data_IF_295989688660
#
_entry.id   IF_295989688660
#
_cell.length_a   1.000
_cell.length_b   1.000
_cell.length_c   1.000
_cell.angle_alpha   90.00
_cell.angle_beta   90.00
_cell.angle_gamma   90.00
#
_symmetry.space_group_name_H-M   'P 1'
#
loop_
_entity.id
_entity.type
_entity.pdbx_description
1 polymer ?
#
# COMPACT_ATOMS: atom_id res chain seq x y z
N UNK A 1 1.04 -3.40 27.30
CA UNK A 1 1.62 -3.40 25.92
C UNK A 1 0.61 -3.17 25.15
N UNK A 2 0.54 -2.44 23.56
CA UNK A 2 -0.32 -2.51 22.87
C UNK A 2 1.16 -2.20 21.34
N UNK A 3 0.58 -3.40 20.38
CA UNK A 3 1.21 -3.72 19.47
C UNK A 3 0.45 -3.50 18.49
N UNK A 4 0.78 -2.28 17.22
CA UNK A 4 0.39 -1.78 16.34
C UNK A 4 0.75 -2.33 15.01
N UNK A 5 0.29 -3.18 14.29
CA UNK A 5 0.51 -3.65 13.40
C UNK A 5 0.29 -3.63 11.84
N UNK A 6 1.29 -2.48 11.16
CA UNK A 6 0.53 -2.39 9.43
C UNK A 6 1.55 -3.24 8.18
N UNK A 7 0.48 -3.93 7.66
CA UNK A 7 1.20 -4.72 6.54
C UNK A 7 0.97 -4.46 5.21
N UNK A 8 1.75 -4.31 4.65
CA UNK A 8 1.39 -4.26 2.81
C UNK A 8 1.93 -5.82 2.26
N UNK A 9 1.94 -5.19 1.00
CA UNK A 9 2.47 -6.39 0.09
C UNK A 9 3.83 -6.62 -0.24
N UNK A 10 4.88 -6.11 0.58
CA UNK A 10 6.31 -5.83 0.54
C UNK A 10 6.84 -5.77 1.66
N UNK A 11 6.13 -5.35 2.60
CA UNK A 11 6.61 -4.61 4.32
C UNK A 11 5.81 -4.93 5.03
N UNK A 12 5.97 -4.87 6.43
CA UNK A 12 5.45 -5.25 7.31
C UNK A 12 6.14 -4.27 8.42
N UNK A 13 5.17 -3.20 8.89
CA UNK A 13 5.87 -2.20 9.92
C UNK A 13 4.92 -2.95 11.42
N UNK A 14 6.11 -2.65 12.07
CA UNK A 14 5.60 -3.51 13.73
C UNK A 14 5.72 -2.26 14.43
N UNK A 15 4.91 -1.59 15.78
CA UNK A 15 5.04 -0.76 16.61
C UNK A 15 4.42 -1.35 17.97
N UNK A 16 5.39 -1.45 18.96
CA UNK A 16 5.34 -1.56 20.45
C UNK A 16 5.18 -1.06 21.10
N UNK A 17 4.37 -0.28 22.12
CA UNK A 17 3.89 0.72 22.92
C UNK A 17 3.55 -0.12 24.42
N UNK A 18 4.65 0.71 25.19
CA UNK A 18 4.68 0.54 26.30
C UNK A 18 3.63 1.12 27.00
N UNK A 19 2.96 1.28 28.39
CA UNK A 19 2.38 1.77 29.53
C UNK A 19 3.25 3.35 29.60
N UNK A 20 4.66 3.27 29.72
CA UNK A 20 5.24 4.38 29.87
C UNK A 20 5.30 5.20 28.88
N UNK A 21 5.32 4.70 27.07
CA UNK A 21 4.80 5.76 26.42
C UNK A 21 6.08 5.33 25.53
N UNK A 22 6.92 4.15 25.74
CA UNK A 22 8.84 4.12 25.64
C UNK A 22 7.89 3.43 23.84
N UNK A 23 8.73 3.50 23.12
CA UNK A 23 8.08 2.73 21.60
C UNK A 23 9.34 1.51 21.01
N UNK A 24 9.27 0.61 20.73
CA UNK A 24 9.85 -0.11 19.75
C UNK A 24 9.38 -0.85 18.64
N UNK A 25 10.63 -0.63 17.59
CA UNK A 25 10.10 -0.57 15.67
C UNK A 25 10.96 -1.86 15.36
N UNK A 26 9.97 -2.69 14.48
CA UNK A 26 10.23 -3.46 13.76
C UNK A 26 10.14 -3.22 12.34
N UNK A 27 10.41 -3.43 11.66
CA UNK A 27 10.58 -4.12 10.18
C UNK A 27 10.44 -5.44 9.57
N UNK A 28 9.81 -5.90 8.67
CA UNK A 28 9.53 -6.91 8.29
C UNK A 28 9.40 -7.25 6.71
N UNK A 29 9.20 -8.05 6.05
CA UNK A 29 8.54 -8.57 5.06
C UNK A 29 7.38 -8.42 5.11
N UNK A 30 6.60 -8.07 4.30
CA UNK A 30 4.88 -8.34 4.24
C UNK A 30 4.04 -9.54 4.80
N UNK A 31 3.35 -9.48 5.34
CA UNK A 31 2.15 -10.47 6.01
C UNK A 31 0.90 -10.37 5.29
N UNK A 32 1.06 -11.32 4.28
CA UNK A 32 -0.39 -11.28 3.77
C UNK A 32 -1.24 -12.17 3.64
N UNK A 33 -1.92 -13.27 4.07
CA UNK A 33 -2.28 -14.40 4.63
C UNK A 33 -2.67 -14.74 3.10
N UNK A 34 -3.05 -14.06 2.21
CA UNK A 34 -3.34 -14.14 0.65
C UNK A 34 -2.18 -14.98 -0.57
N UNK A 35 -0.89 -14.07 -0.13
CA UNK A 35 0.27 -14.74 -0.66
C UNK A 35 1.04 -15.74 0.27
N UNK A 36 1.51 -15.73 1.37
CA UNK A 36 2.02 -16.60 2.21
C UNK A 36 1.55 -17.45 2.77
N UNK A 37 2.15 -18.65 2.73
CA UNK A 37 1.61 -20.05 4.14
C UNK A 37 1.72 -19.97 5.44
N UNK A 38 0.95 -20.85 6.35
CA UNK A 38 1.06 -20.51 7.48
C UNK A 38 2.70 -20.59 8.18
N UNK A 39 3.22 -21.67 7.87
CA UNK A 39 4.89 -21.94 8.07
C UNK A 39 5.52 -20.21 7.85
N UNK A 40 5.89 -19.51 7.08
CA UNK A 40 5.97 -18.63 6.42
C UNK A 40 6.07 -17.03 7.43
N UNK A 41 4.38 -17.27 7.64
CA UNK A 41 3.56 -16.21 7.67
C UNK A 41 4.29 -16.66 10.22
N UNK A 42 4.51 -17.53 10.23
CA UNK A 42 4.74 -18.03 11.70
C UNK A 42 6.47 -17.77 12.39
N UNK A 43 7.06 -17.90 10.73
CA UNK A 43 8.41 -17.72 11.01
C UNK A 43 8.80 -15.80 10.40
N UNK A 44 8.25 -14.99 10.19
CA UNK A 44 8.42 -13.62 10.43
C UNK A 44 7.82 -12.89 11.82
N UNK A 45 6.77 -14.14 12.42
CA UNK A 45 5.69 -12.99 13.33
C UNK A 45 6.49 -14.13 14.49
N UNK A 46 7.60 -15.09 14.81
CA UNK A 46 8.44 -15.66 15.56
C UNK A 46 10.09 -14.78 15.58
N UNK A 47 10.38 -14.04 14.34
CA UNK A 47 11.38 -13.11 14.26
C UNK A 47 10.78 -12.02 14.62
N UNK A 48 10.04 -11.00 15.07
CA UNK A 48 9.63 -9.78 15.13
C UNK A 48 9.41 -10.06 16.27
N UNK A 49 8.42 -10.63 17.07
CA UNK A 49 7.78 -10.82 18.19
C UNK A 49 8.97 -10.01 19.38
N UNK A 50 9.89 -11.24 19.47
CA UNK A 50 10.78 -11.21 20.38
C UNK A 50 11.91 -9.79 20.56
N UNK A 51 11.78 -8.87 18.90
CA UNK A 51 12.36 -7.91 19.00
C UNK A 51 11.79 -6.90 19.32
N UNK A 52 10.27 -6.77 19.26
CA UNK A 52 9.44 -6.52 19.69
C UNK A 52 9.55 -6.22 21.34
N UNK A 53 9.30 -7.30 21.93
CA UNK A 53 9.30 -7.46 23.19
C UNK A 53 10.11 -7.96 24.09
N UNK A 54 11.40 -7.59 23.86
CA UNK A 54 12.58 -8.34 24.30
C UNK A 54 12.72 -8.78 26.00
N UNK A 55 11.80 -8.25 26.48
CA UNK A 55 11.53 -7.98 28.41
C UNK A 55 10.28 -9.06 28.06
N UNK A 56 9.44 -9.74 27.21
CA UNK A 56 8.66 -10.53 27.54
C UNK A 56 7.45 -9.83 28.42
N UNK A 57 7.07 -8.61 27.92
CA UNK A 57 5.69 -8.15 29.04
C UNK A 57 4.59 -8.22 28.59
N UNK A 58 3.67 -8.63 29.31
CA UNK A 58 2.65 -8.73 28.71
C UNK A 58 1.52 -8.00 28.12
N UNK A 59 1.51 -8.69 26.41
CA UNK A 59 0.82 -7.46 25.71
C UNK A 59 -0.95 -7.66 25.64
N UNK A 60 -1.64 -6.44 25.73
CA UNK A 60 -2.81 -6.51 26.37
C UNK A 60 -3.82 -6.88 24.87
N UNK A 61 -3.24 -5.67 23.79
CA UNK A 61 -4.16 -5.63 22.53
C UNK A 61 -2.79 -5.35 21.31
N UNK A 62 -3.29 -6.65 20.50
CA UNK A 62 -3.04 -6.35 19.41
C UNK A 62 -3.65 -5.77 17.94
N UNK A 63 -3.20 -4.99 17.60
CA UNK A 63 -4.61 -3.83 16.27
C UNK A 63 -3.60 -4.24 15.09
N UNK A 64 -4.24 -5.74 14.63
CA UNK A 64 -3.57 -5.82 13.34
C UNK A 64 -4.13 -5.06 11.21
N UNK A 65 -3.59 -4.96 11.11
CA UNK A 65 -4.17 -4.28 9.58
C UNK A 65 -3.19 -4.62 8.04
N UNK A 66 -3.87 -5.16 7.74
CA UNK A 66 -3.16 -5.97 6.79
C UNK A 66 -3.76 -6.13 5.18
N UNK A 67 -3.27 -6.31 4.27
CA UNK A 67 -3.82 -6.44 3.01
C UNK A 67 -4.32 -7.92 2.73
N UNK A 68 -5.24 -8.50 2.25
CA UNK A 68 -5.63 -9.30 2.08
C UNK A 68 -6.07 -10.17 2.80
N UNK A 69 -6.63 -9.04 4.18
CA UNK A 69 -7.50 -9.73 5.06
C UNK A 69 -8.97 -9.41 5.02
N UNK A 70 -9.46 -10.11 4.13
CA UNK A 70 -10.90 -10.04 3.67
C UNK A 70 -12.03 -11.14 4.06
N UNK A 71 -11.43 -12.07 4.91
CA UNK A 71 -12.26 -13.36 5.51
C UNK A 71 -12.03 -13.60 6.54
N UNK A 72 -12.64 -14.50 7.16
CA UNK A 72 -12.46 -14.58 8.70
C UNK A 72 -11.54 -15.53 8.86
N UNK A 73 -11.47 -16.48 7.31
CA UNK A 73 -10.56 -17.98 7.68
C UNK A 73 -8.98 -17.15 7.81
N UNK A 74 -8.67 -16.09 7.01
CA UNK A 74 -7.15 -15.46 6.74
C UNK A 74 -6.74 -14.68 8.13
N UNK A 75 -7.67 -14.26 9.05
CA UNK A 75 -7.58 -13.31 9.95
C UNK A 75 -7.74 -14.80 11.60
N UNK A 76 -8.20 -15.95 10.82
CA UNK A 76 -7.78 -16.73 12.02
C UNK A 76 -6.79 -17.45 12.21
N UNK A 77 -6.14 -18.08 10.64
CA UNK A 77 -4.87 -18.48 10.51
C UNK A 77 -4.00 -17.58 11.03
N UNK A 78 -3.62 -15.66 10.82
CA UNK A 78 -2.79 -14.58 11.30
C UNK A 78 -3.20 -15.02 12.84
N UNK A 79 -4.09 -15.03 13.27
CA UNK A 79 -4.42 -15.41 15.11
C UNK A 79 -3.92 -16.36 15.21
N UNK A 80 -3.83 -17.79 14.66
CA UNK A 80 -2.92 -18.96 15.45
C UNK A 80 -1.37 -18.37 15.36
N UNK A 81 -1.20 -17.84 14.44
CA UNK A 81 0.32 -17.64 14.31
C UNK A 81 0.85 -16.50 15.30
N UNK A 82 0.09 -15.66 15.64
CA UNK A 82 0.68 -14.31 16.90
C UNK A 82 0.21 -15.20 18.14
N UNK A 83 -1.03 -16.04 18.25
CA UNK A 83 -1.40 -16.70 19.65
C UNK A 83 0.24 -18.05 20.42
N UNK A 84 1.03 -18.63 18.51
CA UNK A 84 1.81 -19.66 19.05
C UNK A 84 3.15 -18.49 19.77
N UNK A 85 3.40 -17.14 18.99
CA UNK A 85 4.62 -16.52 19.60
C UNK A 85 4.63 -15.48 20.39
N UNK A 86 3.54 -14.59 20.69
CA UNK A 86 2.90 -13.43 21.20
C UNK A 86 1.65 -13.86 22.10
N UNK A 87 1.66 -14.24 23.67
CA UNK A 87 0.49 -14.18 24.42
C UNK A 87 -0.52 -12.62 24.48
N UNK A 88 -1.67 -12.73 24.28
CA UNK A 88 -2.22 -11.51 24.21
C UNK A 88 -3.53 -11.40 24.48
N UNK A 89 -4.12 -10.30 25.19
CA UNK A 89 -5.34 -10.28 25.67
C UNK A 89 -6.55 -10.33 24.80
N UNK A 90 -6.24 -9.20 23.42
CA UNK A 90 -7.11 -9.17 22.66
C UNK A 90 -6.53 -8.51 21.61
N UNK A 91 -7.14 -9.12 20.17
CA UNK A 91 -6.64 -9.17 18.79
C UNK A 91 -7.68 -8.34 18.33
N UNK A 92 -7.26 -7.42 17.53
CA UNK A 92 -8.17 -6.55 16.17
C UNK A 92 -7.91 -6.78 14.44
N UNK A 93 -8.45 -7.57 13.87
CA UNK A 93 -8.02 -7.08 12.18
C UNK A 93 -8.61 -6.54 11.09
N UNK A 94 -7.89 -5.75 10.45
CA UNK A 94 -8.38 -4.74 9.93
C UNK A 94 -7.97 -4.60 8.37
N UNK A 95 -8.54 -4.20 7.21
CA UNK A 95 -7.65 -4.00 6.18
C UNK A 95 -6.76 -2.74 5.91
N UNK A 96 -6.03 -3.09 4.82
CA UNK A 96 -4.98 -1.63 4.88
C UNK A 96 -5.60 -0.58 4.35
N UNK A 97 -7.06 -0.67 4.08
CA UNK A 97 -7.69 0.48 3.14
C UNK A 97 -7.76 1.34 4.25
N UNK A 98 -8.56 0.08 5.42
CA UNK A 98 -8.95 1.54 6.76
C UNK A 98 -7.59 1.98 7.61
N UNK A 99 -6.81 1.12 7.60
CA UNK A 99 -5.74 1.69 7.62
C UNK A 99 -5.12 3.05 7.85
N UNK A 100 -5.32 3.25 6.11
CA UNK A 100 -4.75 4.77 5.28
C UNK A 100 -5.88 5.61 5.78
N UNK A 101 -7.42 4.94 5.55
CA UNK A 101 -8.27 6.13 6.24
C UNK A 101 -7.62 6.45 7.72
N UNK A 102 -7.74 5.81 8.78
CA UNK A 102 -7.59 6.36 10.04
C UNK A 102 -6.47 6.96 10.08
N UNK A 103 -5.18 6.70 9.44
CA UNK A 103 -3.96 7.56 9.29
C UNK A 103 -4.00 8.63 8.98
N UNK A 104 -5.00 8.88 7.48
CA UNK A 104 -5.03 9.99 7.10
C UNK A 104 -6.08 11.27 7.54
N UNK A 105 -7.15 10.54 7.54
CA UNK A 105 -8.08 11.54 8.28
C UNK A 105 -8.62 11.09 10.13
N UNK A 106 -8.37 9.99 10.74
CA UNK A 106 -8.93 9.50 11.64
C UNK A 106 -10.50 9.31 11.74
N UNK A 107 -11.20 10.35 12.79
CA UNK A 107 -12.54 9.70 12.56
C UNK A 107 -13.25 11.00 11.26
N UNK A 108 -12.51 11.89 10.44
CA UNK A 108 -13.06 12.27 9.60
C UNK A 108 -14.05 12.10 8.58
N UNK A 109 -13.35 12.92 7.18
CA UNK A 109 -14.30 12.14 6.30
C UNK A 109 -13.50 12.61 4.76
N UNK A 110 -13.04 12.12 4.10
CA UNK A 110 -12.65 11.96 2.33
C UNK A 110 -12.21 10.57 1.85
N UNK A 111 -11.79 10.77 0.62
CA UNK A 111 -11.21 9.89 -0.58
C UNK A 111 -10.01 9.44 0.34
N UNK A 112 -9.85 8.45 0.17
CA UNK A 112 -8.81 7.16 0.83
C UNK A 112 -8.30 6.90 -0.70
N UNK A 113 -6.31 6.78 -0.72
CA UNK A 113 -6.18 6.32 -2.20
C UNK A 113 -4.63 5.46 -0.91
N UNK A 114 -4.53 4.03 -2.07
CA UNK A 114 -3.48 3.61 -1.53
C UNK A 114 -2.67 3.56 -2.89
N UNK A 115 -1.51 3.73 -3.14
CA UNK A 115 -0.54 4.33 -4.23
C UNK A 115 0.65 3.66 -3.95
N UNK A 116 0.89 2.16 -3.81
CA UNK A 116 2.34 1.77 -3.51
C UNK A 116 2.78 0.53 -4.56
N UNK A 117 2.69 -0.63 -4.34
CA UNK A 117 2.95 -1.89 -5.23
C UNK A 117 1.63 -2.16 -5.95
N UNK A 118 0.94 -2.18 -5.70
CA UNK A 118 -0.59 -2.24 -6.16
C UNK A 118 -1.34 -0.69 -5.40
N UNK A 119 -2.64 -0.62 -5.92
CA UNK A 119 -3.64 0.27 -5.59
C UNK A 119 -4.89 0.05 -4.90
N UNK A 120 -5.75 0.83 -3.94
CA UNK A 120 -6.78 0.44 -4.04
C UNK A 120 -7.75 2.18 -3.57
N UNK A 121 -8.72 2.12 -3.14
CA UNK A 121 -9.42 3.30 -2.48
C UNK A 121 -10.88 3.22 -2.21
N UNK A 122 -10.93 4.08 -1.30
CA UNK A 122 -12.45 4.28 -0.73
C UNK A 122 -13.03 5.64 -0.33
N UNK A 123 -14.18 5.68 -0.32
CA UNK A 123 -15.07 6.65 0.29
C UNK A 123 -14.95 6.81 1.82
N UNK A 124 -14.62 7.60 2.54
CA UNK A 124 -14.42 7.29 4.19
C UNK A 124 -15.24 8.40 4.67
N UNK A 125 -15.77 8.22 5.66
CA UNK A 125 -16.73 8.97 6.43
C UNK A 125 -16.95 8.87 8.13
N UNK A 126 -16.89 9.43 8.48
CA UNK A 126 -16.88 9.59 10.08
C UNK A 126 -16.45 8.28 11.33
N UNK A 127 -15.69 7.98 10.72
CA UNK A 127 -14.59 6.65 11.02
C UNK A 127 -14.97 5.22 10.33
N UNK A 128 -15.75 4.89 9.17
CA UNK A 128 -16.40 4.36 8.36
C UNK A 128 -15.72 4.42 7.26
N UNK A 129 -16.04 2.71 6.08
CA UNK A 129 -15.42 3.05 4.67
C UNK A 129 -17.38 2.72 4.40
N UNK A 130 -17.63 3.95 3.67
CA UNK A 130 -18.72 3.88 3.08
C UNK A 130 -19.06 3.32 1.82
N UNK A 131 -18.03 3.44 0.91
CA UNK A 131 -17.99 2.65 -0.11
C UNK A 131 -16.13 2.38 -0.68
N UNK A 132 -16.25 1.10 -1.51
CA UNK A 132 -14.95 0.65 -1.78
C UNK A 132 -15.43 0.20 -3.16
N UNK A 133 -14.34 1.04 -4.32
CA UNK A 133 -13.89 0.62 -5.42
C UNK A 133 -13.61 -0.27 -5.42
N UNK A 134 -13.31 -1.70 -6.02
CA UNK A 134 -12.45 -3.03 -5.72
C UNK A 134 -11.87 -2.52 -6.84
N UNK A 135 -10.34 -2.81 -6.53
CA UNK A 135 -8.73 -2.63 -7.39
C UNK A 135 -8.90 -3.70 -8.61
N UNK A 136 -9.38 -4.48 -8.49
CA UNK A 136 -8.79 -5.33 -9.70
C UNK A 136 -7.54 -6.39 -9.09
N UNK A 137 -6.54 -6.36 -8.33
CA UNK A 137 -5.41 -6.48 -9.07
C UNK A 137 -4.58 -6.40 -9.79
N UNK A 138 -3.10 -6.60 -9.73
CA UNK A 138 -2.32 -6.14 -10.79
C UNK A 138 -2.81 -6.64 -12.33
N UNK A 139 -3.70 -7.64 -12.91
CA UNK A 139 -4.14 -7.94 -14.35
C UNK A 139 -5.21 -7.17 -14.32
N UNK A 140 -6.32 -6.96 -13.75
CA UNK A 140 -7.31 -6.60 -13.97
C UNK A 140 -7.41 -4.76 -13.44
N UNK A 141 -6.75 -4.46 -12.84
CA UNK A 141 -6.56 -3.43 -12.21
C UNK A 141 -5.47 -2.62 -11.89
N UNK A 142 -4.95 -2.20 -10.57
CA UNK A 142 -4.16 -1.48 -9.46
C UNK A 142 -3.90 -0.40 -10.77
N UNK A 143 -4.18 0.51 -11.18
CA UNK A 143 -4.24 1.76 -11.93
C UNK A 143 -3.76 2.32 -11.27
N UNK A 144 -2.69 3.13 -11.55
CA UNK A 144 -2.06 4.72 -10.12
C UNK A 144 -1.16 3.92 -9.02
N UNK A 145 -0.91 2.98 -9.57
CA UNK A 145 0.39 2.59 -8.78
C UNK A 145 1.69 1.61 -9.68
N UNK A 146 2.24 1.55 -8.50
CA UNK A 146 4.11 0.88 -9.34
C UNK A 146 4.09 -0.41 -10.35
N UNK A 147 3.07 -0.97 -9.78
CA UNK A 147 2.76 -2.31 -11.07
C UNK A 147 1.94 -2.01 -12.27
N UNK A 148 1.42 -1.11 -12.47
CA UNK A 148 0.50 -0.64 -13.45
C UNK A 148 1.87 0.28 -14.48
N UNK A 149 2.26 0.91 -13.66
CA UNK A 149 3.53 1.59 -14.42
C UNK A 149 4.82 0.69 -14.69
N UNK A 150 5.03 -0.38 -13.80
CA UNK A 150 5.86 -1.06 -14.40
C UNK A 150 5.58 -1.96 -15.80
N UNK A 151 4.45 -2.28 -15.46
CA UNK A 151 3.47 -2.94 -16.74
C UNK A 151 3.68 -2.15 -17.99
N UNK A 152 3.23 -1.08 -17.82
CA UNK A 152 3.22 -0.43 -18.75
C UNK A 152 4.56 -0.23 -19.73
N UNK A 153 5.87 0.19 -18.62
CA UNK A 153 7.20 0.12 -19.46
C UNK A 153 7.45 -0.85 -20.44
N UNK A 154 7.36 -2.04 -19.40
CA UNK A 154 7.64 -3.55 -20.04
C UNK A 154 7.01 -3.70 -20.83
N UNK A 155 5.84 -3.30 -21.47
CA UNK A 155 5.00 -3.67 -22.73
C UNK A 155 5.76 -2.84 -24.05
N UNK A 156 6.11 -1.82 -23.41
CA UNK A 156 6.85 -0.88 -24.33
C UNK A 156 8.35 -1.30 -24.78
N UNK A 157 8.90 -1.76 -23.89
CA UNK A 157 10.18 -2.00 -24.08
C UNK A 157 10.09 -3.07 -25.01
N UNK A 158 9.34 -4.18 -24.36
CA UNK A 158 9.56 -5.33 -25.36
C UNK A 158 8.79 -5.56 -26.90
N UNK A 159 8.08 -4.10 -27.05
CA UNK A 159 7.74 -3.56 -28.76
C UNK A 159 8.43 -2.72 -29.12
N UNK A 160 9.90 -2.30 -28.06
CA UNK A 160 10.79 -1.04 -28.89
C UNK A 160 9.97 -0.01 -29.26
N UNK A 161 9.09 0.64 -28.03
CA UNK A 161 8.51 2.14 -28.28
C UNK A 161 9.26 2.76 -27.17
N UNK A 162 10.03 2.66 -26.78
CA UNK A 162 10.73 3.84 -25.49
C UNK A 162 11.89 4.29 -26.52
N UNK A 163 11.90 5.67 -26.20
CA UNK A 163 12.92 6.03 -26.26
C UNK A 163 14.46 5.48 -26.43
N UNK A 164 15.57 5.57 -27.58
CA UNK A 164 16.89 4.51 -27.37
C UNK A 164 17.48 4.25 -26.21
N UNK A 165 17.68 5.99 -25.76
CA UNK A 165 18.32 5.89 -24.22
C UNK A 165 17.68 5.29 -23.08
N UNK A 166 16.33 5.52 -23.16
CA UNK A 166 15.78 4.69 -22.14
C UNK A 166 16.22 2.89 -21.95
N UNK A 167 15.98 2.54 -23.47
CA UNK A 167 15.95 1.46 -23.78
C UNK A 167 17.11 0.46 -23.29
N UNK A 168 18.42 1.87 -23.74
CA UNK A 168 19.63 0.92 -23.79
C UNK A 168 20.34 1.13 -22.10
N UNK A 169 20.04 2.44 -21.55
CA UNK A 169 19.77 2.39 -19.45
C UNK A 169 19.39 1.54 -18.89
N UNK A 170 18.44 0.95 -19.23
CA UNK A 170 17.27 -0.08 -18.81
C UNK A 170 17.83 -1.55 -18.90
N UNK A 171 18.27 -1.79 -20.84
CA UNK A 171 18.86 -2.72 -20.97
C UNK A 171 20.62 -3.40 -20.17
N UNK A 172 21.01 -2.20 -20.11
CA UNK A 172 22.52 -1.79 -19.37
C UNK A 172 22.52 -1.95 -17.39
N UNK A 173 21.74 -1.98 -16.95
CA UNK A 173 21.71 -1.93 -15.60
C UNK A 173 20.78 -2.90 -14.94
N UNK A 174 20.01 -3.95 -15.78
CA UNK A 174 19.18 -5.07 -15.51
C UNK A 174 19.57 -6.60 -16.20
N UNK A 175 20.55 -6.29 -17.57
CA UNK A 175 20.49 -7.24 -18.26
C UNK A 175 19.34 -8.16 -18.71
N UNK A 176 18.53 -7.36 -18.87
CA UNK A 176 16.96 -8.42 -19.02
C UNK A 176 17.05 -8.19 -20.49
N UNK A 177 16.72 -8.79 -21.40
CA UNK A 177 16.07 -9.00 -22.66
C UNK A 177 14.52 -9.31 -22.38
N UNK A 178 13.70 -9.45 -23.70
CA UNK A 178 12.58 -10.18 -24.10
C UNK A 178 12.31 -11.10 -23.58
N UNK A 179 13.46 -12.08 -23.53
CA UNK A 179 13.28 -13.57 -22.81
C UNK A 179 13.80 -13.49 -21.27
N UNK A 180 14.42 -12.99 -20.99
CA UNK A 180 14.11 -12.64 -19.25
C UNK A 180 12.96 -12.04 -18.77
N UNK A 181 12.27 -10.93 -19.42
CA UNK A 181 11.31 -10.11 -19.14
C UNK A 181 10.03 -11.25 -18.76
N UNK A 182 9.63 -12.06 -20.21
CA UNK A 182 8.61 -12.74 -20.66
C UNK A 182 8.70 -14.31 -19.07
N UNK A 183 9.93 -14.56 -18.82
CA UNK A 183 10.74 -15.42 -17.73
C UNK A 183 10.42 -14.73 -16.66
N UNK A 184 10.38 -13.44 -15.96
CA UNK A 184 10.21 -12.73 -14.55
C UNK A 184 8.36 -12.63 -14.85
N UNK A 185 7.94 -12.32 -15.63
CA UNK A 185 6.27 -11.89 -15.73
C UNK A 185 5.19 -13.17 -16.00
N UNK A 186 6.03 -14.05 -16.13
CA UNK A 186 4.91 -15.65 -16.97
C UNK A 186 5.59 -16.43 -16.17
N UNK A 187 6.48 -16.61 -15.51
CA UNK A 187 7.26 -17.94 -15.08
C UNK A 187 7.55 -18.31 -13.79
N UNK A 188 7.87 -16.91 -13.52
CA UNK A 188 8.63 -16.95 -11.87
C UNK A 188 7.68 -16.27 -10.94
N UNK A 189 7.75 -16.42 -9.13
CA UNK A 189 6.60 -15.88 -8.93
C UNK A 189 7.01 -14.44 -8.52
N UNK A 190 5.72 -13.75 -7.94
CA UNK A 190 6.15 -12.52 -7.80
C UNK A 190 6.26 -11.75 -8.76
N UNK A 191 5.48 -11.89 -9.75
CA UNK A 191 5.37 -10.72 -11.26
C UNK A 191 5.12 -9.31 -10.85
N UNK A 192 3.60 -9.35 -9.76
CA UNK A 192 3.39 -7.98 -9.06
C UNK A 192 4.39 -6.75 -8.69
N UNK A 193 5.69 -7.64 -7.68
CA UNK A 193 6.49 -7.09 -6.91
C UNK A 193 7.92 -6.64 -7.85
N UNK A 194 8.21 -7.79 -8.88
CA UNK A 194 8.77 -7.42 -10.05
C UNK A 194 8.77 -6.33 -10.90
N UNK A 195 7.49 -6.16 -11.02
CA UNK A 195 6.88 -5.33 -11.96
C UNK A 195 6.67 -3.68 -11.47
N UNK A 196 6.24 -3.34 -10.27
CA UNK A 196 6.45 -2.87 -9.11
C UNK A 196 7.83 -1.93 -9.01
N UNK A 197 8.79 -2.89 -8.50
CA UNK A 197 10.02 -2.23 -8.70
C UNK A 197 10.84 -1.43 -9.94
N UNK A 198 10.14 -1.70 -10.81
CA UNK A 198 10.52 -0.80 -12.09
C UNK A 198 10.11 0.89 -11.24
N UNK A 199 9.52 0.98 -10.52
CA UNK A 199 8.70 2.24 -10.50
C UNK A 199 10.05 3.47 -10.63
N UNK A 200 10.85 3.16 -9.20
CA UNK A 200 11.74 4.07 -9.11
C UNK A 200 12.63 4.44 -10.41
N UNK A 201 13.00 3.26 -11.29
CA UNK A 201 13.56 3.73 -12.87
C UNK A 201 12.93 4.55 -13.58
N UNK A 202 11.72 3.95 -13.41
CA UNK A 202 11.20 5.27 -14.37
C UNK A 202 10.65 5.89 -14.28
N UNK A 203 10.23 6.41 -13.15
CA UNK A 203 9.81 7.74 -12.01
C UNK A 203 11.46 8.87 -12.27
N UNK A 204 13.36 7.71 -12.11
CA UNK A 204 14.21 9.12 -12.80
C UNK A 204 14.53 9.42 -13.97
N UNK A 205 13.46 9.11 -14.85
CA UNK A 205 13.50 9.79 -16.48
C UNK A 205 11.67 10.66 -16.74
N UNK A 206 11.59 11.21 -15.40
CA UNK A 206 10.45 12.09 -15.64
C UNK A 206 10.42 13.50 -16.81
N UNK A 207 12.16 13.77 -17.04
CA UNK A 207 12.64 14.36 -17.65
C UNK A 207 12.43 14.30 -19.47
N UNK A 208 12.39 12.99 -19.31
CA UNK A 208 12.12 12.34 -20.87
C UNK A 208 9.88 12.73 -20.93
N UNK A 209 9.95 13.22 -22.16
CA UNK A 209 8.87 13.34 -22.63
C UNK A 209 7.62 12.13 -22.51
N UNK A 210 8.32 11.09 -23.01
CA UNK A 210 7.40 10.07 -23.72
C UNK A 210 7.44 9.15 -22.06
N UNK A 211 8.34 9.06 -21.24
CA UNK A 211 8.18 8.48 -19.93
C UNK A 211 7.24 9.64 -18.89
N UNK A 212 7.13 10.81 -18.40
CA UNK A 212 6.45 12.07 -18.41
C UNK A 212 5.02 11.52 -18.46
N UNK A 213 4.39 11.26 -20.10
CA UNK A 213 3.24 10.61 -20.74
C UNK A 213 3.09 9.52 -19.77
N UNK A 214 3.50 8.41 -20.08
CA UNK A 214 3.62 6.98 -19.55
C UNK A 214 3.21 6.89 -17.96
N UNK A 215 3.73 8.18 -16.81
CA UNK A 215 3.42 8.24 -15.76
C UNK A 215 1.87 9.04 -15.50
N UNK A 216 1.69 9.69 -16.46
CA UNK A 216 1.18 10.91 -16.04
C UNK A 216 -0.61 10.18 -17.01
N UNK A 217 -0.73 8.95 -17.66
CA UNK A 217 -1.68 8.23 -18.08
C UNK A 217 -2.07 7.39 -17.22
N UNK A 218 -0.57 6.78 -16.37
CA UNK A 218 -0.98 5.63 -15.22
C UNK A 218 -1.90 6.65 -14.24
N UNK A 219 -0.82 7.65 -13.74
CA UNK A 219 -1.92 8.00 -12.68
C UNK A 219 -3.40 8.72 -13.21
N UNK A 220 -3.79 9.26 -14.51
CA UNK A 220 -5.18 9.85 -14.53
C UNK A 220 -5.83 8.86 -14.74
N UNK A 221 -5.45 7.71 -15.22
CA UNK A 221 -6.26 6.43 -15.32
C UNK A 221 -6.79 6.00 -13.77
N UNK A 222 -6.37 5.70 -12.98
CA UNK A 222 -6.64 5.82 -11.43
C UNK A 222 -7.78 6.99 -11.01
N UNK A 223 -7.12 8.12 -11.46
CA UNK A 223 -7.93 9.05 -10.93
C UNK A 223 -9.70 9.09 -11.86
N UNK A 224 -9.52 8.64 -12.85
CA UNK A 224 -10.64 8.50 -14.02
C UNK A 224 -11.35 7.27 -13.52
N UNK A 225 -10.80 6.09 -12.82
CA UNK A 225 -11.17 4.87 -12.28
C UNK A 225 -11.96 4.86 -11.74
N UNK A 226 -11.72 5.60 -10.43
CA UNK A 226 -11.67 5.21 -8.87
C UNK A 226 -12.05 6.52 -8.47
N UNK A 227 -11.28 7.33 -8.31
CA UNK A 227 -11.13 8.97 -7.67
C UNK A 227 -12.42 9.43 -7.99
N UNK A 228 -12.18 10.00 -9.25
CA UNK A 228 -13.28 10.47 -9.23
C UNK A 228 -14.84 10.33 -9.30
N UNK A 229 -14.93 8.64 -9.40
CA UNK A 229 -16.20 8.71 -9.05
C UNK A 229 -16.83 8.46 -7.80
N UNK A 230 -15.98 8.64 -6.59
CA UNK A 230 -16.94 8.93 -5.14
C UNK A 230 -17.63 10.11 -5.03
N UNK A 231 -17.60 11.09 -5.96
CA UNK A 231 -18.57 12.20 -6.15
C UNK A 231 -20.15 11.59 -6.41
N UNK A 232 -20.25 10.88 -7.07
CA UNK A 232 -21.36 10.46 -7.19
C UNK A 232 -22.25 9.53 -6.46
N UNK A 233 -21.20 9.00 -5.02
CA UNK A 233 -21.81 8.55 -3.56
C UNK A 233 -21.82 9.35 -2.67
N UNK A 234 -21.37 10.51 -2.89
CA UNK A 234 -21.38 11.59 -1.40
C UNK A 234 -21.80 12.27 -1.63
N UNK A 235 -23.02 12.55 -2.91
CA UNK A 235 -23.81 13.70 -3.45
C UNK A 235 -22.55 15.01 -3.95
N UNK A 236 -23.38 16.14 -3.01
CA UNK A 236 -22.49 17.41 -3.18
C UNK A 236 -21.41 17.57 -1.49
N UNK A 237 -20.88 16.54 -1.10
CA UNK A 237 -20.53 16.41 0.41
C UNK A 237 -18.74 16.78 -0.61
N UNK A 238 -18.44 17.80 0.22
CA UNK A 238 -16.92 18.87 0.37
C UNK A 238 -16.19 17.07 0.38
N UNK A 239 -16.63 16.14 1.43
CA UNK A 239 -15.21 15.07 0.93
C UNK A 239 -14.82 14.55 0.10
N UNK A 240 -16.06 14.60 -0.70
CA UNK A 240 -15.79 13.08 -2.04
C UNK A 240 -14.29 14.01 -2.94
N UNK A 241 -14.37 15.58 -2.80
CA UNK A 241 -13.41 15.92 -3.24
C UNK A 241 -11.87 16.12 -2.58
N UNK A 242 -11.79 15.97 -1.49
CA UNK A 242 -10.52 15.35 -0.41
C UNK A 242 -10.25 14.84 -0.77
N UNK A 243 -8.64 14.13 -1.53
CA UNK A 243 -7.96 12.69 -1.27
C UNK A 243 -6.58 12.66 -0.81
N UNK A 244 -6.66 12.20 0.08
CA UNK A 244 -5.70 11.47 1.12
C UNK A 244 -4.58 10.20 0.34
N UNK A 245 -3.85 10.17 -0.02
CA UNK A 245 -2.88 9.28 -0.42
C UNK A 245 -1.91 8.64 0.43
N UNK A 246 -1.82 7.11 0.57
CA UNK A 246 -0.67 6.29 0.99
C UNK A 246 -0.12 5.50 0.13
N UNK A 247 1.73 5.45 0.48
CA UNK A 247 2.12 5.36 -0.39
C UNK A 247 3.53 5.54 -1.08
N UNK A 248 4.85 4.69 -1.41
CA UNK A 248 5.88 5.85 -1.75
C UNK A 248 5.79 6.26 -3.38
N UNK A 249 5.04 5.14 -3.98
CA UNK A 249 4.36 5.57 -5.31
C UNK A 249 3.55 7.07 -5.32
N UNK A 250 2.57 7.08 -4.37
CA UNK A 250 1.88 7.88 -4.75
C UNK A 250 2.77 8.98 -4.06
N UNK A 251 3.67 9.34 -3.09
CA UNK A 251 4.27 10.28 -2.68
C UNK A 251 5.44 10.64 -3.62
N UNK A 252 5.82 9.75 -4.50
CA UNK A 252 6.88 10.38 -5.61
C UNK A 252 6.22 10.69 -6.59
N UNK A 253 4.68 10.57 -6.77
CA UNK A 253 3.91 11.09 -7.98
C UNK A 253 3.09 12.57 -7.27
N UNK A 254 3.30 13.38 -6.41
CA UNK A 254 2.82 14.18 -5.48
C UNK A 254 2.52 15.02 -6.25
N UNK A 255 3.52 15.60 -7.11
CA UNK A 255 3.58 17.21 -8.08
C UNK A 255 2.57 16.72 -8.92
N UNK A 256 2.33 15.53 -9.57
CA UNK A 256 1.79 15.49 -10.97
C UNK A 256 -0.03 14.61 -10.63
N UNK A 257 0.55 14.48 -9.51
CA UNK A 257 -1.31 13.55 -8.77
C UNK A 257 -1.94 15.46 -8.64
N UNK A 258 -1.40 16.45 -7.79
CA UNK A 258 -1.93 17.83 -7.58
C UNK A 258 -2.32 18.08 -8.84
N UNK A 259 -1.62 18.50 -10.00
CA UNK A 259 -2.04 18.61 -11.27
C UNK A 259 -3.17 18.11 -12.10
N UNK A 260 -2.98 16.66 -12.14
CA UNK A 260 -3.96 16.04 -12.59
C UNK A 260 -5.01 16.27 -11.71
N UNK A 261 -5.47 16.39 -10.30
CA UNK A 261 -6.37 16.74 -9.70
C UNK A 261 -7.10 17.57 -9.61
N UNK A 262 -6.59 18.67 -9.85
CA UNK A 262 -7.32 19.98 -10.62
C UNK A 262 -8.26 20.21 -11.50
N UNK A 263 -7.69 19.25 -12.95
CA UNK A 263 -8.58 19.26 -13.84
C UNK A 263 -9.91 18.50 -13.98
N UNK A 264 -9.86 17.58 -12.45
CA UNK A 264 -10.85 16.62 -12.05
C UNK A 264 -11.91 17.02 -10.84
N UNK A 265 -11.51 18.29 -10.34
CA UNK A 265 -11.46 18.73 -9.25
C UNK A 265 -11.56 18.01 -8.19
N UNK A 266 -11.00 17.20 -7.90
CA UNK A 266 -10.12 16.28 -6.85
C UNK A 266 -8.89 17.71 -6.51
N UNK A 267 -9.00 17.71 -4.89
CA UNK A 267 -7.92 18.15 -3.88
C UNK A 267 -7.30 17.45 -3.15
N UNK A 268 -5.74 16.97 -3.53
CA UNK A 268 -4.78 16.01 -2.84
C UNK A 268 -4.54 16.52 -1.70
N UNK A 269 -5.14 16.58 -0.14
CA UNK A 269 -4.63 17.16 0.99
C UNK A 269 -3.37 16.50 1.78
N UNK A 270 -3.38 15.22 1.84
CA UNK A 270 -2.20 14.47 2.46
C UNK A 270 -1.75 13.63 1.36
N UNK A 271 -0.32 13.83 1.83
CA UNK A 271 0.63 12.18 1.46
C UNK A 271 1.46 11.65 2.57
N UNK A 272 0.97 10.25 2.48
CA UNK A 272 2.03 9.39 3.60
C UNK A 272 2.63 8.34 3.11
N UNK A 273 4.09 8.35 3.45
CA UNK A 273 5.00 6.90 2.75
C UNK A 273 3.99 5.98 3.43
N UNK A 274 3.64 5.72 4.49
CA UNK A 274 3.28 4.65 5.33
C UNK A 274 2.34 5.31 6.29
N UNK A 275 1.51 4.57 6.52
CA UNK A 275 0.38 5.00 8.10
C UNK A 275 0.64 4.50 9.26
N UNK A 276 1.90 3.77 9.48
CA UNK A 276 2.21 3.27 10.73
C UNK A 276 2.02 4.60 11.97
N UNK A 277 3.20 5.46 11.76
CA UNK A 277 3.07 6.31 12.57
C UNK A 277 1.53 7.46 12.75
N UNK A 278 1.10 7.35 11.77
CA UNK A 278 -0.61 8.38 12.29
C UNK A 278 -1.29 7.29 13.13
N UNK A 279 -1.43 5.63 12.47
CA UNK A 279 -1.74 4.99 13.51
C UNK A 279 -1.67 4.65 14.57
N UNK A 280 -0.31 5.12 14.77
CA UNK A 280 0.16 5.20 16.49
C UNK A 280 -0.54 5.95 17.13
N UNK A 281 -0.66 7.59 16.57
CA UNK A 281 -1.07 8.37 17.59
C UNK A 281 -2.49 8.42 17.48
N UNK A 282 -3.36 7.72 16.19
CA UNK A 282 -4.84 7.55 16.30
C UNK A 282 -4.80 6.71 17.71
N UNK A 283 -4.20 5.75 17.65
CA UNK A 283 -4.82 4.64 19.02
C UNK A 283 -4.07 4.66 20.04
N UNK A 284 -3.66 5.75 20.52
CA UNK A 284 -2.96 6.50 21.51
C UNK A 284 -3.75 7.48 22.29
N UNK A 285 -4.71 8.44 21.17
CA UNK A 285 -5.15 9.28 21.46
C UNK A 285 -6.61 8.86 21.64
N UNK A 286 -7.11 7.69 21.48
CA UNK A 286 -8.52 6.89 21.80
C UNK A 286 -8.10 6.06 22.76
N UNK A 287 -7.19 5.88 23.71
CA UNK A 287 -6.98 4.93 24.77
C UNK A 287 -6.64 5.38 26.15
N UNK A 288 -7.39 6.50 26.41
CA UNK A 288 -7.87 6.61 28.21
C UNK A 288 -9.36 6.60 28.40
#
# INVERSE_FOLDING_TARGET
>A
MKIIVESGATKTAWRAISVEGNMTEVLTQGLSPTCLDAEHISDIVRKAVPALNPEGKRVEQIVFYGAGLVSEESAASLRSCLEMWCPFASVEFHSDILAAARALFGDGSGVVAIMGTGSNSCLYENGHIVKNIRPGGYVLGDEGSGVALGRAFLADFVKGLLPESIESEFSAQTGLDYSGIVRKVYREPAASAFMASLAPFVLSHLDEPYIRSMVRDCLESFVKRALSRYAGYAGDRAAACKVGVVGSFGCACEDMLREIGREYGLEFVAFLKSPIDQLVKYHCSYGV
#
